data_IF_578848454017
#
_entry.id   IF_578848454017
#
_cell.length_a   1.000
_cell.length_b   1.000
_cell.length_c   1.000
_cell.angle_alpha   90.00
_cell.angle_beta   90.00
_cell.angle_gamma   90.00
#
_symmetry.space_group_name_H-M   'P 1'
#
loop_
_entity.id
_entity.type
_entity.pdbx_description
1 polymer ?
#
# COMPACT_ATOMS: atom_id res chain seq x y z
N UNK A 1 -26.74 -45.33 -31.11
CA UNK A 1 -27.30 -43.74 -31.39
C UNK A 1 -27.01 -42.94 -30.19
N UNK A 2 -28.08 -43.26 -29.23
CA UNK A 2 -28.48 -42.57 -28.33
C UNK A 2 -27.34 -42.79 -26.98
N UNK A 3 -26.99 -43.75 -26.70
CA UNK A 3 -25.90 -44.27 -25.72
C UNK A 3 -24.27 -43.83 -25.99
N UNK A 4 -24.09 -43.24 -27.24
CA UNK A 4 -22.45 -42.39 -27.64
C UNK A 4 -22.61 -41.54 -27.72
N UNK A 5 -23.84 -40.85 -27.38
CA UNK A 5 -23.92 -39.36 -27.17
C UNK A 5 -23.92 -39.06 -25.57
N UNK A 6 -24.70 -40.16 -24.88
CA UNK A 6 -24.48 -39.91 -23.58
C UNK A 6 -23.14 -39.91 -22.76
N UNK A 7 -22.21 -41.16 -23.62
CA UNK A 7 -20.93 -41.32 -22.91
C UNK A 7 -20.00 -39.97 -23.60
N UNK A 8 -20.58 -39.39 -24.88
CA UNK A 8 -19.41 -38.32 -25.30
C UNK A 8 -19.66 -37.40 -23.88
N UNK A 9 -20.90 -37.23 -23.90
CA UNK A 9 -21.23 -35.73 -22.82
C UNK A 9 -20.76 -35.90 -21.48
N UNK A 10 -20.87 -37.47 -21.10
CA UNK A 10 -20.28 -37.67 -19.73
C UNK A 10 -18.83 -37.44 -19.88
N UNK A 11 -18.30 -37.74 -20.52
CA UNK A 11 -16.88 -37.75 -20.89
C UNK A 11 -16.63 -36.04 -21.07
N UNK A 12 -16.89 -35.48 -21.78
CA UNK A 12 -16.97 -33.79 -22.26
C UNK A 12 -17.21 -33.42 -20.37
N UNK A 13 -18.39 -33.57 -19.43
CA UNK A 13 -18.15 -33.30 -18.14
C UNK A 13 -17.05 -33.61 -17.34
N UNK A 14 -16.86 -34.73 -17.92
CA UNK A 14 -15.60 -35.13 -16.58
C UNK A 14 -14.44 -34.10 -17.07
N UNK A 15 -13.82 -34.11 -18.22
CA UNK A 15 -12.87 -33.25 -18.88
C UNK A 15 -12.79 -32.09 -18.51
N UNK A 16 -14.52 -31.24 -18.70
CA UNK A 16 -14.52 -29.99 -18.41
C UNK A 16 -14.57 -29.90 -17.18
N UNK A 17 -15.27 -30.31 -15.84
CA UNK A 17 -14.32 -30.55 -14.13
C UNK A 17 -13.68 -30.58 -14.00
N UNK A 18 -12.82 -31.62 -14.37
CA UNK A 18 -10.95 -31.75 -14.30
C UNK A 18 -10.39 -30.45 -14.86
N UNK A 19 -10.74 -29.97 -15.66
CA UNK A 19 -9.89 -28.88 -16.59
C UNK A 19 -10.72 -27.14 -15.82
N UNK A 20 -12.03 -27.61 -15.27
CA UNK A 20 -12.55 -26.14 -14.74
C UNK A 20 -11.78 -26.21 -13.10
N UNK A 21 -11.37 -26.51 -12.57
CA UNK A 21 -10.75 -27.14 -11.14
C UNK A 21 -9.61 -25.76 -11.64
N UNK A 22 -9.79 -24.89 -11.85
CA UNK A 22 -8.60 -23.83 -11.46
C UNK A 22 -8.42 -23.95 -10.12
N UNK A 23 -7.41 -24.60 -10.04
CA UNK A 23 -6.49 -24.34 -8.56
C UNK A 23 -6.19 -22.89 -8.60
N UNK A 24 -6.59 -22.79 -7.21
CA UNK A 24 -6.74 -21.35 -6.49
C UNK A 24 -4.92 -21.17 -6.24
N UNK A 25 -4.22 -20.19 -6.80
CA UNK A 25 -3.11 -19.94 -6.59
C UNK A 25 -3.20 -19.43 -5.64
N UNK A 26 -2.98 -19.64 -4.41
CA UNK A 26 -2.51 -18.90 -3.27
C UNK A 26 -1.90 -18.41 -2.95
N UNK A 27 -1.12 -17.38 -2.54
CA UNK A 27 -0.03 -16.94 -2.48
C UNK A 27 0.49 -17.48 -1.79
N UNK A 28 1.89 -18.21 -2.02
CA UNK A 28 2.85 -19.22 -1.00
C UNK A 28 2.86 -17.95 0.32
N UNK A 29 2.28 -17.65 1.17
CA UNK A 29 2.94 -17.40 2.69
C UNK A 29 3.65 -18.74 2.82
N UNK A 30 5.45 -18.19 3.01
CA UNK A 30 5.98 -19.17 3.73
C UNK A 30 5.94 -19.72 4.91
N UNK A 31 6.79 -19.53 6.60
CA UNK A 31 6.54 -20.01 7.06
C UNK A 31 5.62 -18.70 8.21
N UNK A 32 5.64 -17.82 7.75
CA UNK A 32 4.76 -16.76 8.12
C UNK A 32 5.23 -15.95 8.71
N UNK A 33 6.84 -15.97 9.23
CA UNK A 33 7.97 -14.86 9.56
C UNK A 33 8.13 -13.69 9.17
N UNK A 34 7.96 -12.72 9.03
CA UNK A 34 8.40 -11.04 8.58
C UNK A 34 9.15 -10.59 9.42
N UNK A 35 9.53 -11.16 10.92
CA UNK A 35 10.45 -10.39 11.80
C UNK A 35 11.91 -10.61 10.99
N UNK A 36 12.87 -10.04 11.40
CA UNK A 36 14.46 -10.45 11.16
C UNK A 36 14.78 -11.01 11.72
N UNK A 37 15.36 -11.74 10.70
CA UNK A 37 16.36 -13.45 11.41
C UNK A 37 15.65 -14.44 10.89
N UNK A 38 16.12 -15.69 11.55
CA UNK A 38 15.23 -16.71 11.53
C UNK A 38 14.01 -16.57 12.97
N UNK A 39 12.75 -17.40 12.55
CA UNK A 39 11.80 -17.40 13.68
C UNK A 39 12.30 -17.69 14.47
N UNK A 40 12.35 -17.29 15.99
CA UNK A 40 12.85 -17.56 17.62
C UNK A 40 12.14 -19.09 17.85
N UNK A 41 12.70 -19.65 18.67
CA UNK A 41 12.19 -20.74 18.96
C UNK A 41 11.11 -20.62 20.18
N UNK A 42 11.06 -20.02 21.01
CA UNK A 42 10.20 -19.42 22.15
C UNK A 42 8.81 -18.44 21.51
N UNK A 43 7.87 -18.63 22.37
CA UNK A 43 6.46 -18.06 22.32
C UNK A 43 6.91 -16.47 21.68
N UNK A 44 5.99 -15.91 20.83
CA UNK A 44 6.14 -14.69 20.57
C UNK A 44 5.21 -13.93 21.84
N UNK A 45 5.70 -12.31 21.61
CA UNK A 45 4.84 -11.87 22.62
C UNK A 45 3.48 -11.55 22.27
N UNK A 46 2.58 -11.73 22.59
CA UNK A 46 0.92 -11.52 22.62
C UNK A 46 0.55 -10.47 23.38
N UNK A 47 1.55 -9.52 23.96
CA UNK A 47 1.03 -8.64 25.36
C UNK A 47 0.12 -7.31 24.20
N UNK A 48 -0.79 -7.14 24.49
CA UNK A 48 -1.00 -5.27 24.33
C UNK A 48 -0.28 -4.53 25.06
N UNK A 49 0.06 -3.66 24.12
CA UNK A 49 1.13 -2.73 24.76
C UNK A 49 0.38 -1.19 24.31
N UNK A 50 0.67 -0.04 25.18
CA UNK A 50 -0.09 1.64 24.67
C UNK A 50 1.01 1.86 24.09
N UNK A 51 1.07 2.58 22.60
CA UNK A 51 1.56 2.98 22.15
C UNK A 51 1.33 4.49 21.87
N UNK A 52 2.56 5.34 21.97
CA UNK A 52 2.42 7.17 21.58
C UNK A 52 3.16 7.02 21.00
N UNK A 53 2.29 7.89 19.68
CA UNK A 53 2.98 8.64 18.29
C UNK A 53 3.62 10.25 19.35
N UNK A 54 5.18 10.07 18.83
CA UNK A 54 5.91 11.05 19.40
C UNK A 54 6.85 11.91 18.63
N UNK A 55 7.43 12.94 18.41
CA UNK A 55 8.61 13.18 17.23
C UNK A 55 9.24 14.15 18.15
N UNK A 56 10.39 14.04 17.45
CA UNK A 56 11.28 15.20 17.56
C UNK A 56 11.78 16.29 17.06
N UNK A 57 12.18 17.44 18.21
CA UNK A 57 12.68 19.02 17.36
C UNK A 57 13.52 18.86 16.01
N UNK A 58 14.04 17.89 16.02
CA UNK A 58 15.36 17.26 15.08
C UNK A 58 14.34 16.81 14.32
N UNK A 59 13.45 15.92 13.56
CA UNK A 59 12.77 15.83 12.72
C UNK A 59 11.52 17.05 12.15
N UNK A 60 11.23 17.52 13.04
CA UNK A 60 10.59 18.74 12.69
C UNK A 60 11.30 20.27 12.03
N UNK A 61 12.50 20.21 12.64
CA UNK A 61 13.23 20.86 11.82
C UNK A 61 13.63 20.49 10.48
N UNK A 62 13.83 19.24 10.55
CA UNK A 62 14.58 18.52 8.96
C UNK A 62 13.33 18.57 7.96
N UNK A 63 11.79 18.70 8.73
CA UNK A 63 10.75 18.66 7.78
C UNK A 63 10.89 20.25 7.14
N UNK A 64 11.45 20.90 8.13
CA UNK A 64 10.86 22.68 7.79
C UNK A 64 12.45 23.14 6.91
N UNK A 65 13.70 22.60 7.09
CA UNK A 65 14.63 22.74 5.59
C UNK A 65 14.25 22.44 4.49
N UNK A 66 13.72 21.21 4.42
CA UNK A 66 13.06 20.32 3.27
C UNK A 66 12.18 21.02 2.63
N UNK A 67 11.00 21.46 2.81
CA UNK A 67 10.20 22.33 2.48
C UNK A 67 10.26 23.60 2.07
N UNK A 68 11.70 24.24 2.57
CA UNK A 68 12.20 25.66 2.26
C UNK A 68 13.39 25.41 1.18
N UNK A 69 13.50 23.83 0.85
CA UNK A 69 14.59 24.06 -0.09
C UNK A 69 14.17 23.07 -1.45
N UNK A 70 12.60 22.94 -1.36
CA UNK A 70 11.82 22.21 -2.42
C UNK A 70 12.47 23.51 -3.60
N UNK A 71 12.20 23.00 -4.65
CA UNK A 71 12.45 22.90 -5.95
C UNK A 71 11.08 22.54 -6.74
N UNK A 72 10.29 24.06 -7.30
CA UNK A 72 8.95 23.50 -7.54
C UNK A 72 9.36 24.03 -9.39
N UNK A 73 8.78 23.22 -10.21
CA UNK A 73 8.23 23.52 -11.84
C UNK A 73 7.80 24.33 -12.07
N UNK A 74 7.24 25.48 -12.73
CA UNK A 74 5.85 26.36 -13.42
C UNK A 74 5.49 25.05 -13.99
N UNK A 75 3.90 25.01 -13.65
CA UNK A 75 2.83 24.57 -14.41
C UNK A 75 2.51 24.72 -15.88
N UNK A 76 1.74 24.43 -16.67
CA UNK A 76 0.95 24.89 -17.99
C UNK A 76 0.07 25.88 -17.19
N UNK A 77 -0.07 26.56 -18.37
CA UNK A 77 -0.99 27.88 -18.12
C UNK A 77 -2.41 27.40 -17.91
N UNK A 78 -3.35 27.64 -17.00
CA UNK A 78 -4.46 27.15 -17.19
C UNK A 78 -4.74 25.52 -16.28
N UNK A 79 -3.64 24.88 -16.87
CA UNK A 79 -3.72 23.13 -16.80
C UNK A 79 -4.96 22.91 -15.48
N UNK A 80 -4.82 23.73 -14.27
CA UNK A 80 -5.38 23.15 -13.17
C UNK A 80 -4.84 21.87 -12.59
N UNK A 81 -6.13 21.02 -12.35
CA UNK A 81 -4.98 19.84 -12.30
C UNK A 81 -5.28 18.39 -13.05
N UNK A 82 -5.51 18.78 -14.75
CA UNK A 82 -5.56 18.16 -15.85
C UNK A 82 -4.36 16.98 -16.10
N UNK A 83 -3.23 17.58 -15.61
CA UNK A 83 -1.94 16.67 -16.27
C UNK A 83 -1.70 16.29 -14.24
N UNK A 84 -1.88 15.80 -13.39
CA UNK A 84 -1.58 15.74 -11.89
C UNK A 84 -1.57 17.26 -11.08
N UNK A 85 -0.52 17.27 -10.06
CA UNK A 85 -0.85 17.75 -8.75
C UNK A 85 -0.30 19.54 -9.58
N UNK A 86 -0.75 20.31 -9.82
CA UNK A 86 -0.65 21.66 -9.76
C UNK A 86 0.43 22.16 -8.73
N UNK A 87 1.71 22.43 -9.04
CA UNK A 87 2.72 22.92 -8.57
C UNK A 87 2.56 24.56 -7.93
N UNK A 88 1.42 25.36 -8.19
CA UNK A 88 1.02 26.55 -7.87
C UNK A 88 0.44 26.26 -6.60
N UNK A 89 -0.58 25.20 -6.89
CA UNK A 89 -1.58 24.97 -5.96
C UNK A 89 -0.09 23.96 -4.13
N UNK A 90 0.62 23.50 -4.81
CA UNK A 90 1.70 22.58 -4.24
C UNK A 90 2.09 23.91 -3.42
N UNK A 91 3.06 24.95 -3.99
CA UNK A 91 3.05 25.86 -3.09
C UNK A 91 2.33 26.55 -1.83
N UNK A 92 1.00 26.66 -2.15
CA UNK A 92 0.11 26.88 -1.04
C UNK A 92 0.11 25.98 -0.07
N UNK A 93 -0.15 24.55 -0.14
CA UNK A 93 0.25 23.84 0.70
C UNK A 93 1.63 23.59 1.53
N UNK A 94 2.79 24.10 0.85
CA UNK A 94 3.88 23.80 1.33
C UNK A 94 4.25 24.89 2.32
N UNK A 95 3.82 25.91 1.98
CA UNK A 95 3.35 27.41 3.05
C UNK A 95 2.35 26.79 4.20
N UNK A 96 1.31 26.60 3.74
CA UNK A 96 0.72 25.82 5.40
C UNK A 96 1.40 25.04 6.32
N UNK A 97 2.11 23.96 5.62
CA UNK A 97 2.61 23.24 6.46
C UNK A 97 4.03 23.62 7.25
N UNK A 98 4.57 24.95 6.23
CA UNK A 98 5.29 25.19 7.20
C UNK A 98 5.20 26.41 8.42
N UNK A 99 3.63 27.08 8.04
CA UNK A 99 3.44 28.09 8.88
C UNK A 99 2.44 28.45 9.45
N UNK A 100 1.54 27.60 8.88
CA UNK A 100 0.32 27.71 9.30
C UNK A 100 -0.22 26.26 10.66
N UNK A 101 0.84 24.98 10.12
CA UNK A 101 0.24 24.20 10.43
C UNK A 101 1.28 23.41 11.71
N UNK A 102 0.15 23.82 13.22
CA UNK A 102 0.29 22.75 14.53
C UNK A 102 1.22 21.35 14.24
N UNK A 103 2.08 21.06 14.18
CA UNK A 103 2.77 19.49 13.86
C UNK A 103 2.60 19.22 15.17
N UNK A 104 3.38 19.78 16.54
CA UNK A 104 3.22 19.46 17.92
C UNK A 104 1.73 18.94 18.36
N UNK A 105 0.75 19.07 17.73
CA UNK A 105 -0.65 19.27 18.36
C UNK A 105 -0.92 17.80 17.93
N UNK A 106 -0.43 17.04 16.64
CA UNK A 106 -0.59 16.18 16.27
C UNK A 106 0.46 14.58 16.29
N UNK A 107 1.23 15.11 16.99
CA UNK A 107 2.35 14.42 17.17
C UNK A 107 3.06 14.21 18.93
#
# INVERSE_FOLDING_TARGET
MWLEILLASALGLVIYWFFSREKEDTLPLGDGWWGPGARPAGPEDESIRPFKVETSDEELNDLYQRIEKVRLTPPLENSRFHYGFNSSYLKKVLSYWRDGFDWRKQV
#
